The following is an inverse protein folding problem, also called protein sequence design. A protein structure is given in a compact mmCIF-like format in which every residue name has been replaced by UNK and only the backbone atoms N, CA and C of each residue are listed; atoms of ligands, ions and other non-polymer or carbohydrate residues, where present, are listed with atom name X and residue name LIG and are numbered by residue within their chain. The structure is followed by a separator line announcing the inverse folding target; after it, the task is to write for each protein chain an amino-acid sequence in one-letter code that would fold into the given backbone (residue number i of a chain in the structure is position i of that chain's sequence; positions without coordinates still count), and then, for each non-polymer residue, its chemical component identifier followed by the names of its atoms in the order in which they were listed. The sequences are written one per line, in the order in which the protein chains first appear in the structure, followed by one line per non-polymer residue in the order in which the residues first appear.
data_IF_804771136440
#
_entry.id   IF_804771136440
#
_cell.length_a   1.000
_cell.length_b   1.000
_cell.length_c   1.000
_cell.angle_alpha   90.00
_cell.angle_beta   90.00
_cell.angle_gamma   90.00
#
_symmetry.space_group_name_H-M   'P 1'
#
loop_
_entity.id
_entity.type
_entity.pdbx_description
1 polymer ?
#
# COMPACT_ATOMS: atom_id res chain seq x y z
N UNK A 1 -2.67 -12.48 23.07
CA UNK A 1 -3.92 -12.50 23.35
C UNK A 1 -4.42 -13.07 22.48
N UNK A 2 -5.49 -14.41 21.99
CA UNK A 2 -5.76 -15.01 20.40
C UNK A 2 -6.92 -14.38 20.64
N UNK A 3 -7.06 -13.78 19.70
CA UNK A 3 -9.05 -13.18 19.25
C UNK A 3 -9.85 -14.53 19.15
N UNK A 4 -10.94 -14.13 19.19
CA UNK A 4 -12.29 -15.43 18.64
C UNK A 4 -12.56 -14.97 17.68
N UNK A 5 -12.92 -15.89 17.24
CA UNK A 5 -13.09 -16.28 15.58
C UNK A 5 -13.91 -14.87 14.73
N UNK A 6 -14.92 -14.44 15.56
CA UNK A 6 -15.65 -13.49 15.48
C UNK A 6 -14.69 -12.08 15.53
N UNK A 7 -13.80 -11.76 16.43
CA UNK A 7 -12.67 -10.53 16.09
C UNK A 7 -12.09 -10.69 15.38
N UNK A 8 -11.15 -12.23 14.32
CA UNK A 8 -10.28 -12.22 13.61
C UNK A 8 -11.14 -12.20 12.37
N UNK A 9 -12.36 -12.54 11.91
CA UNK A 9 -13.07 -11.54 10.82
C UNK A 9 -13.35 -10.06 10.89
N UNK A 10 -13.55 -9.66 12.06
CA UNK A 10 -13.95 -8.04 12.31
C UNK A 10 -12.29 -7.22 11.74
N UNK A 11 -11.21 -7.80 12.78
CA UNK A 11 -10.02 -7.67 12.50
C UNK A 11 -9.83 -7.73 10.35
N UNK A 12 -9.96 -8.40 10.08
CA UNK A 12 -9.74 -9.06 8.60
C UNK A 12 -10.38 -7.69 7.74
N UNK A 13 -12.09 -7.87 7.82
CA UNK A 13 -12.57 -6.51 7.32
C UNK A 13 -12.13 -5.83 7.53
N UNK A 14 -12.02 -5.20 8.94
CA UNK A 14 -11.71 -3.47 8.90
C UNK A 14 -9.83 -3.49 8.22
N UNK A 15 -9.12 -4.06 8.54
CA UNK A 15 -7.68 -4.06 7.72
C UNK A 15 -8.40 -3.88 5.81
N UNK A 16 -9.04 -4.67 5.45
CA UNK A 16 -9.28 -4.64 3.95
C UNK A 16 -10.40 -3.02 3.71
N UNK A 17 -11.52 -3.16 4.53
CA UNK A 17 -12.07 -1.61 4.33
C UNK A 17 -10.58 -0.29 4.33
N UNK A 18 -10.19 -0.17 5.16
CA UNK A 18 -9.06 0.85 5.48
C UNK A 18 -8.03 0.28 4.50
N UNK A 19 -7.80 -0.68 3.86
CA UNK A 19 -6.92 -0.78 2.70
C UNK A 19 -7.71 -0.17 1.20
N UNK A 20 -9.13 0.26 1.32
CA UNK A 20 -9.80 0.83 0.16
C UNK A 20 -10.39 2.33 0.50
N UNK A 21 -9.55 2.48 1.41
CA UNK A 21 -9.99 4.14 1.67
C UNK A 21 -11.45 4.12 2.63
N UNK A 22 -12.41 3.39 2.86
CA UNK A 22 -13.37 3.06 3.30
C UNK A 22 -13.75 3.24 4.91
N UNK A 23 -13.98 3.57 5.55
CA UNK A 23 -15.01 3.52 6.54
C UNK A 23 -14.64 2.61 7.38
N UNK A 24 -13.29 1.89 8.35
CA UNK A 24 -12.79 0.86 9.15
C UNK A 24 -13.20 0.43 10.19
N UNK A 25 -13.55 1.51 10.58
CA UNK A 25 -13.36 2.07 12.88
C UNK A 25 -14.39 0.82 13.45
N UNK A 26 -15.53 0.91 12.56
CA UNK A 26 -16.43 -0.24 13.31
C UNK A 26 -15.83 -1.68 13.96
N UNK A 27 -15.35 -1.80 12.33
CA UNK A 27 -14.80 -3.58 12.49
C UNK A 27 -13.18 -3.36 13.25
N UNK A 28 -12.51 -2.88 12.98
CA UNK A 28 -11.02 -2.53 13.53
C UNK A 28 -11.19 -2.14 14.88
N UNK A 29 -12.20 -1.91 15.60
CA UNK A 29 -12.70 -1.39 17.11
C UNK A 29 -12.67 -2.61 17.98
N UNK A 30 -13.38 -3.74 17.23
CA UNK A 30 -13.72 -4.49 17.93
C UNK A 30 -12.64 -5.90 18.00
N UNK A 31 -11.75 -5.82 17.29
CA UNK A 31 -10.25 -6.47 17.50
C UNK A 31 -9.47 -5.56 18.22
N UNK A 32 -9.29 -4.36 18.07
CA UNK A 32 -8.53 -3.52 19.32
C UNK A 32 -8.92 -3.18 20.57
N UNK A 33 -9.99 -3.66 21.05
CA UNK A 33 -10.87 -3.36 22.42
C UNK A 33 -10.47 -5.16 22.51
N UNK A 34 -10.23 -5.94 22.29
CA UNK A 34 -9.15 -7.27 22.37
C UNK A 34 -8.13 -7.39 22.56
N UNK A 35 -7.53 -6.20 22.52
CA UNK A 35 -5.96 -6.23 22.61
C UNK A 35 -5.00 -6.85 21.42
N UNK A 36 -5.94 -6.67 20.44
CA UNK A 36 -4.81 -6.71 18.39
C UNK A 36 -4.10 -5.85 18.59
N UNK A 37 -2.81 -5.80 18.90
CA UNK A 37 -1.86 -5.03 18.28
C UNK A 37 -1.97 -4.37 17.10
N UNK A 38 -2.20 -4.86 15.81
CA UNK A 38 -2.28 -5.19 14.37
C UNK A 38 -3.53 -4.20 14.17
N UNK A 39 -5.25 -4.49 14.95
CA UNK A 39 -6.08 -3.44 14.60
C UNK A 39 -5.94 -2.05 15.80
N UNK A 40 -5.50 -2.27 16.55
CA UNK A 40 -4.74 -0.61 17.00
C UNK A 40 -4.52 0.02 16.46
N UNK A 41 -3.11 -0.64 15.71
CA UNK A 41 -2.50 0.87 14.62
C UNK A 41 -3.30 0.89 13.91
N UNK A 42 -4.26 0.14 13.34
CA UNK A 42 -4.81 0.56 11.97
C UNK A 42 -5.82 1.29 12.59
N UNK A 43 -6.84 1.31 13.66
CA UNK A 43 -7.89 2.27 14.10
C UNK A 43 -7.03 2.94 14.73
N UNK A 44 -5.90 3.53 15.30
CA UNK A 44 -5.37 5.19 15.57
C UNK A 44 -4.93 5.95 14.11
N UNK A 45 -4.47 4.64 12.96
CA UNK A 45 -4.69 5.62 11.48
C UNK A 45 -5.72 5.94 11.11
N UNK A 46 -7.09 5.38 11.33
CA UNK A 46 -8.39 5.71 10.88
C UNK A 46 -8.82 6.88 11.23
N UNK A 47 -8.81 6.73 12.79
CA UNK A 47 -8.70 7.70 13.67
C UNK A 47 -8.13 9.04 13.34
N UNK A 48 -6.79 9.06 13.26
CA UNK A 48 -6.01 10.46 12.47
C UNK A 48 -6.37 11.27 11.43
N UNK A 49 -6.59 10.18 10.37
CA UNK A 49 -6.90 10.57 8.92
C UNK A 49 -8.64 11.34 9.20
N UNK A 50 -9.34 10.89 9.61
CA UNK A 50 -10.76 11.49 10.49
C UNK A 50 -10.63 13.09 10.55
N UNK A 51 -9.89 13.24 11.46
CA UNK A 51 -9.22 14.74 12.08
C UNK A 51 -8.22 15.64 11.04
N UNK A 52 -7.48 15.13 10.67
CA UNK A 52 -6.09 14.88 9.85
C UNK A 52 -5.18 15.51 10.74
N UNK A 53 -5.34 15.47 12.14
CA UNK A 53 -4.80 15.65 13.36
C UNK A 53 -4.36 14.40 14.08
N UNK A 54 -3.22 14.05 14.91
CA UNK A 54 -3.23 13.59 16.36
C UNK A 54 -4.03 13.93 17.12
N UNK A 55 -5.42 13.30 17.26
CA UNK A 55 -6.67 13.49 18.25
C UNK A 55 -5.89 12.18 19.53
N UNK A 56 -6.82 12.54 20.75
CA UNK A 56 -6.72 12.04 21.88
C UNK A 56 -6.77 10.32 21.60
N UNK A 57 -8.31 10.26 21.18
CA UNK A 57 -8.39 8.59 20.65
C UNK A 57 -7.24 8.04 20.16
N UNK A 58 -7.09 8.58 19.11
CA UNK A 58 -5.90 8.31 17.79
C UNK A 58 -4.50 7.41 18.79
N UNK A 59 -4.28 8.73 19.76
CA UNK A 59 -2.78 8.47 20.79
C UNK A 59 -3.24 7.29 21.51
N UNK A 60 -4.40 7.20 22.01
CA UNK A 60 -4.50 5.89 22.93
C UNK A 60 -4.48 5.22 22.28
N UNK A 61 -4.81 4.73 20.77
CA UNK A 61 -4.80 3.04 20.55
C UNK A 61 -3.47 3.31 19.85
N UNK A 62 -2.43 3.93 18.91
CA UNK A 62 -0.89 4.16 19.17
C UNK A 62 -0.12 3.79 20.56
N UNK A 63 -0.36 4.47 21.41
CA UNK A 63 0.32 3.73 22.70
C UNK A 63 -0.11 2.42 22.95
N UNK A 64 -1.39 1.84 22.97
CA UNK A 64 -1.65 0.21 22.93
C UNK A 64 -0.95 -0.06 22.65
N UNK A 65 -0.94 -0.06 21.16
CA UNK A 65 -0.02 -0.96 20.22
C UNK A 65 1.40 -0.73 20.27
N UNK A 66 1.61 0.20 20.63
CA UNK A 66 3.43 0.73 20.99
C UNK A 66 3.72 0.37 22.24
N UNK A 67 2.66 -0.22 23.41
CA UNK A 67 3.35 -1.24 25.14
C UNK A 67 3.67 -2.31 24.30
N UNK A 68 2.56 -2.64 23.51
CA UNK A 68 3.10 -4.22 22.77
C UNK A 68 3.91 -4.77 21.69
N UNK A 69 5.03 -3.32 21.33
CA UNK A 69 6.24 -3.24 20.70
C UNK A 69 5.75 -3.20 19.14
N UNK A 70 4.48 -2.27 19.01
CA UNK A 70 4.14 -1.80 17.49
C UNK A 70 5.38 -0.58 17.53
N UNK A 71 6.11 -1.13 16.20
CA UNK A 71 7.57 0.07 15.69
C UNK A 71 6.84 1.23 15.45
N UNK A 72 5.75 0.83 14.25
CA UNK A 72 5.05 2.26 13.83
C UNK A 72 3.98 2.70 14.17
N UNK A 73 3.98 2.51 15.87
CA UNK A 73 2.79 3.31 16.52
C UNK A 73 4.09 4.08 16.92
N UNK A 74 4.71 3.60 17.82
CA UNK A 74 5.83 4.29 18.30
C UNK A 74 6.37 5.61 17.74
N UNK A 75 7.07 5.52 16.21
CA UNK A 75 7.29 5.88 15.18
C UNK A 75 6.34 7.11 14.69
N UNK A 76 5.19 6.68 14.79
CA UNK A 76 3.87 7.97 15.05
C UNK A 76 3.61 8.37 16.12
N UNK A 77 3.73 8.25 17.04
CA UNK A 77 3.91 9.41 18.65
C UNK A 77 4.67 10.08 18.81
N UNK A 78 5.94 9.38 18.30
CA UNK A 78 7.44 9.65 18.08
C UNK A 78 7.60 11.18 17.00
N UNK A 79 7.10 11.24 16.16
CA UNK A 79 6.77 11.96 15.17
C UNK A 79 5.75 13.32 15.31
N UNK A 80 5.34 13.69 16.69
CA UNK A 80 4.11 14.39 16.44
C UNK A 80 4.86 16.03 16.65
N UNK A 81 5.74 16.08 16.55
CA UNK A 81 6.74 17.23 16.44
C UNK A 81 6.49 17.90 15.06
N UNK A 82 5.81 16.88 14.33
CA UNK A 82 5.35 17.39 13.07
C UNK A 82 4.17 17.29 12.41
N UNK A 83 3.69 17.26 13.65
CA UNK A 83 1.78 16.88 13.54
C UNK A 83 1.02 18.33 13.84
N UNK A 84 0.06 18.69 12.64
CA UNK A 84 -0.61 19.91 12.63
C UNK A 84 -1.22 20.13 14.10
N UNK A 85 -1.46 19.11 15.04
CA UNK A 85 -1.80 19.72 16.23
C UNK A 85 -1.02 20.33 17.11
N UNK A 86 -0.06 20.87 16.67
CA UNK A 86 1.41 21.55 17.34
C UNK A 86 0.91 22.81 17.14
N UNK A 87 0.77 22.73 15.59
CA UNK A 87 0.57 24.41 15.11
C UNK A 87 -0.89 24.83 15.40
N UNK A 88 -1.73 23.84 16.06
CA UNK A 88 -3.14 24.15 16.50
C UNK A 88 -3.28 24.43 17.92
N UNK A 89 -1.95 23.96 18.85
CA UNK A 89 -1.66 24.19 19.91
C UNK A 89 -3.02 23.08 20.90
N UNK A 90 -3.35 22.02 20.08
CA UNK A 90 -4.53 20.90 20.63
C UNK A 90 -3.78 19.62 20.29
N UNK A 91 -2.42 19.21 20.53
CA UNK A 91 -1.64 17.82 20.81
C UNK A 91 -2.54 17.43 21.86
N UNK A 92 -2.48 16.12 22.16
CA UNK A 92 -2.88 15.00 23.26
C UNK A 92 -1.79 14.73 24.36
N UNK A 93 -2.10 15.03 25.41
CA UNK A 93 -1.40 14.69 26.07
C UNK A 93 -1.36 13.36 25.94
N UNK A 94 0.22 12.40 25.58
CA UNK A 94 0.52 11.00 26.04
C UNK A 94 0.94 10.54 27.74
N UNK A 95 1.02 8.95 27.73
CA UNK A 95 1.75 8.49 28.81
C UNK A 95 2.93 9.12 28.80
N UNK A 96 4.04 8.83 27.60
CA UNK A 96 5.15 9.18 27.56
C UNK A 96 5.36 10.34 26.75
N UNK A 97 6.85 10.96 26.61
CA UNK A 97 6.92 12.28 25.78
C UNK A 97 7.67 11.25 24.44
N UNK A 98 7.29 12.18 23.04
CA UNK A 98 7.41 11.73 21.83
C UNK A 98 8.70 11.21 21.67
N UNK A 99 9.71 11.60 22.08
CA UNK A 99 11.27 11.35 22.07
C UNK A 99 11.66 9.85 23.06
N UNK A 100 10.84 9.81 23.91
CA UNK A 100 10.75 8.05 24.36
C UNK A 100 10.89 7.10 24.11
N UNK A 101 9.54 7.42 23.60
CA UNK A 101 9.12 6.29 22.01
C UNK A 101 10.03 6.15 21.55
N UNK A 102 10.52 7.22 20.67
CA UNK A 102 11.48 6.49 19.47
C UNK A 102 12.83 6.37 20.26
N UNK A 103 13.21 6.74 21.10
CA UNK A 103 14.67 5.95 21.66
C UNK A 103 13.90 4.14 22.19
N UNK A 104 12.48 3.93 22.30
CA UNK A 104 12.37 2.97 22.77
C UNK A 104 12.32 2.01 21.24
N UNK A 105 11.28 2.59 20.09
CA UNK A 105 11.41 2.02 19.22
C UNK A 105 12.97 1.74 18.53
N UNK A 106 14.20 2.82 18.20
CA UNK A 106 15.62 2.88 18.38
C UNK A 106 15.87 1.53 18.85
N UNK A 107 15.77 0.94 20.18
CA UNK A 107 16.53 0.15 21.02
C UNK A 107 15.86 -1.23 20.17
N UNK A 108 14.63 -1.79 20.63
CA UNK A 108 13.80 -2.68 19.51
C UNK A 108 13.90 -3.07 18.23
N UNK A 109 13.99 -1.96 17.75
CA UNK A 109 14.30 -2.21 16.44
C UNK A 109 16.08 -2.29 16.01
N UNK A 110 16.83 -2.26 16.70
CA UNK A 110 18.12 -2.31 16.67
C UNK A 110 18.39 -4.70 17.66
N UNK A 111 17.62 -4.43 18.22
CA UNK A 111 17.89 -5.80 18.74
C UNK A 111 17.36 -6.99 17.75
N UNK A 112 15.93 -6.61 16.98
CA UNK A 112 15.69 -6.96 15.65
C UNK A 112 16.12 -7.46 14.87
N UNK A 113 16.85 -6.11 14.49
CA UNK A 113 18.19 -6.46 13.22
C UNK A 113 19.24 -6.45 13.50
N UNK A 114 19.55 -7.29 14.55
CA UNK A 114 21.12 -7.62 14.90
C UNK A 114 20.47 -9.47 14.81
N UNK A 115 19.18 -9.72 14.60
CA UNK A 115 18.41 -10.70 14.46
C UNK A 115 18.10 -11.11 12.65
N UNK A 116 18.84 -9.88 12.21
CA UNK A 116 18.76 -10.25 10.72
C UNK A 116 16.88 -10.30 10.13
N UNK A 117 16.16 -9.22 10.85
CA UNK A 117 14.36 -9.01 10.82
C UNK A 117 15.18 -7.81 9.42
N UNK A 118 14.84 -8.39 8.71
CA UNK A 118 14.60 -6.96 7.26
C UNK A 118 14.00 -6.19 7.54
N UNK A 119 12.63 -6.15 8.03
CA UNK A 119 11.43 -4.86 8.36
C UNK A 119 12.32 -4.07 9.69
N UNK A 120 12.70 -4.50 10.81
CA UNK A 120 13.47 -3.89 11.61
C UNK A 120 14.46 -3.08 11.12
N UNK A 121 15.53 -3.64 10.32
CA UNK A 121 16.80 -3.04 9.45
C UNK A 121 15.69 -1.61 8.64
N UNK A 122 14.96 -1.63 8.12
CA UNK A 122 14.51 -0.80 7.29
C UNK A 122 13.79 0.42 8.34
N UNK A 123 13.42 -0.28 9.32
CA UNK A 123 12.60 0.64 10.99
C UNK A 123 13.98 1.88 11.49
N UNK A 124 15.46 1.43 11.47
CA UNK A 124 15.79 1.90 12.11
C UNK A 124 16.29 2.96 11.24
N UNK A 125 16.29 3.02 9.26
CA UNK A 125 16.32 4.12 8.24
C UNK A 125 15.51 4.64 8.19
N UNK A 126 13.90 4.51 8.55
CA UNK A 126 12.95 5.38 9.03
C UNK A 126 13.27 6.22 10.54
N UNK A 127 14.13 5.87 11.12
CA UNK A 127 14.45 6.89 12.92
C UNK A 127 15.93 7.77 12.42
N UNK A 128 16.65 7.36 11.35
CA UNK A 128 17.78 8.17 11.24
C UNK A 128 17.88 8.59 10.07
N UNK A 129 17.15 8.15 8.78
CA UNK A 129 17.35 8.77 7.38
C UNK A 129 18.43 8.06 6.97
N UNK A 130 19.60 7.39 7.21
CA UNK A 130 20.76 7.01 6.88
C UNK A 130 20.73 5.78 5.75
N UNK A 131 20.87 6.37 4.53
CA UNK A 131 20.31 5.07 3.34
C UNK A 131 21.37 4.01 3.99
N UNK A 132 22.45 3.73 4.09
CA UNK A 132 23.08 2.74 4.46
C UNK A 132 22.28 1.45 5.34
N UNK A 133 21.35 2.02 6.32
CA UNK A 133 20.68 0.95 6.81
C UNK A 133 19.20 0.97 5.24
N UNK A 134 18.71 1.47 4.54
CA UNK A 134 17.94 1.51 3.63
C UNK A 134 18.70 -0.04 2.81
N UNK A 135 20.00 0.34 2.51
CA UNK A 135 20.10 -0.68 1.10
C UNK A 135 20.89 -1.88 2.37
N UNK A 136 20.90 -1.91 3.34
CA UNK A 136 20.72 -3.27 4.73
C UNK A 136 19.77 -4.09 4.47
N UNK A 137 18.56 -3.40 4.52
CA UNK A 137 17.49 -3.83 4.40
C UNK A 137 17.20 -4.28 2.97
N UNK A 138 16.89 -3.67 2.00
CA UNK A 138 16.81 -3.83 0.40
C UNK A 138 17.81 -4.86 0.32
N UNK A 139 18.59 -5.74 0.83
CA UNK A 139 19.38 -6.57 0.52
C UNK A 139 19.38 -7.68 1.27
N UNK A 140 18.56 -7.33 2.61
CA UNK A 140 17.90 -8.36 3.28
C UNK A 140 16.87 -8.82 2.97
N UNK A 141 16.39 -8.68 1.84
CA UNK A 141 14.74 -8.90 0.83
C UNK A 141 13.65 -8.26 1.38
N UNK A 142 13.63 -6.93 1.92
CA UNK A 142 12.52 -6.09 2.08
C UNK A 142 11.96 -5.48 0.86
N UNK A 143 11.11 -5.81 0.60
CA UNK A 143 10.22 -5.28 -0.75
C UNK A 143 10.17 -3.87 -0.36
N UNK A 144 9.51 -2.98 0.81
CA UNK A 144 10.07 -1.70 0.41
C UNK A 144 10.81 -0.81 0.18
N UNK A 145 11.78 -1.70 1.14
CA UNK A 145 13.29 -0.97 0.96
C UNK A 145 13.79 -1.04 -0.27
N UNK A 146 13.74 -2.15 -1.13
CA UNK A 146 14.36 -2.82 -2.33
C UNK A 146 13.32 -1.63 -3.25
N UNK A 147 11.92 -0.51 -3.39
CA UNK A 147 11.60 -0.33 -4.06
C UNK A 147 11.95 1.28 -3.69
N UNK A 148 12.02 1.88 -2.37
CA UNK A 148 12.97 2.92 -1.85
C UNK A 148 14.19 3.22 -1.87
N UNK A 149 15.12 1.98 -2.58
CA UNK A 149 16.20 1.81 -3.16
C UNK A 149 16.25 2.46 -4.21
N UNK A 150 15.33 1.99 -5.64
CA UNK A 150 15.01 2.24 -6.82
C UNK A 150 14.56 3.95 -6.69
N UNK A 151 13.83 4.23 -6.16
CA UNK A 151 13.17 5.54 -5.99
C UNK A 151 14.01 6.57 -6.11
N UNK A 152 15.10 6.50 -5.00
CA UNK A 152 16.12 7.16 -4.06
C UNK A 152 17.36 7.46 -5.78
N UNK A 153 17.58 5.96 -5.94
CA UNK A 153 18.87 6.16 -7.25
C UNK A 153 18.07 6.72 -8.66
N UNK A 154 16.64 6.46 -8.69
CA UNK A 154 16.04 7.78 -9.66
C UNK A 154 16.12 8.79 -9.26
N UNK A 155 16.26 9.57 -7.95
CA UNK A 155 15.76 10.58 -7.79
C UNK A 155 17.74 11.36 -7.85
N UNK A 156 18.62 10.68 -7.87
CA UNK A 156 20.28 10.93 -7.75
C UNK A 156 20.57 10.22 -6.41
N UNK A 157 20.05 9.85 -5.74
CA UNK A 157 20.71 9.35 -3.95
C UNK A 157 21.98 8.42 -4.70
N UNK A 158 22.42 8.88 -3.56
CA UNK A 158 23.93 8.12 -3.68
C UNK A 158 24.87 7.81 -4.85
N UNK A 159 25.94 7.32 -4.99
CA UNK A 159 26.52 7.60 -6.20
C UNK A 159 26.67 6.51 -7.07
N UNK A 160 26.09 6.46 -8.10
CA UNK A 160 25.98 5.59 -9.17
C UNK A 160 26.57 6.21 -10.45
N UNK A 161 27.22 5.66 -11.11
CA UNK A 161 28.07 5.58 -12.50
C UNK A 161 26.58 6.37 -13.39
N UNK A 162 26.22 7.25 -13.66
CA UNK A 162 25.18 7.39 -15.32
C UNK A 162 24.44 6.32 -15.94
N UNK A 163 25.60 5.74 -16.43
CA UNK A 163 25.40 4.72 -17.20
C UNK A 163 25.09 3.07 -16.57
N UNK A 164 25.13 2.92 -15.52
CA UNK A 164 24.46 2.30 -14.81
C UNK A 164 23.50 2.22 -14.20
N UNK A 165 22.91 3.19 -13.84
CA UNK A 165 21.96 3.96 -13.10
C UNK A 165 20.60 3.38 -13.48
N UNK A 166 20.13 3.30 -14.64
CA UNK A 166 18.86 2.58 -15.22
C UNK A 166 19.21 1.15 -15.02
N UNK A 167 20.32 0.58 -15.16
CA UNK A 167 20.19 -0.68 -14.58
C UNK A 167 20.00 -1.33 -13.12
N UNK A 168 20.51 -0.46 -12.59
CA UNK A 168 20.39 -0.58 -11.06
C UNK A 168 18.95 -0.25 -10.48
N UNK A 169 18.13 0.99 -11.11
CA UNK A 169 16.53 1.19 -10.92
C UNK A 169 16.21 -0.31 -10.73
N UNK A 170 16.14 -0.60 -12.28
CA UNK A 170 15.68 -1.91 -12.53
C UNK A 170 15.48 -3.31 -11.91
N UNK A 171 16.65 -3.02 -11.63
CA UNK A 171 16.94 -4.24 -10.77
C UNK A 171 16.57 -4.01 -9.45
N UNK A 172 16.61 -3.29 -8.82
CA UNK A 172 16.00 -3.14 -7.24
C UNK A 172 14.59 -3.22 -7.72
N UNK A 173 13.69 -2.60 -8.67
CA UNK A 173 12.25 -2.55 -9.09
C UNK A 173 11.99 -4.42 -8.97
N UNK A 174 13.07 -4.73 -9.81
CA UNK A 174 12.73 -6.18 -10.23
C UNK A 174 12.75 -7.10 -8.99
N UNK A 175 13.78 -6.74 -7.96
CA UNK A 175 13.81 -7.74 -6.80
C UNK A 175 12.35 -7.41 -5.89
N UNK A 176 12.06 -5.98 -5.81
CA UNK A 176 11.02 -5.48 -5.13
C UNK A 176 9.54 -6.31 -5.55
N UNK A 177 9.52 -6.24 -6.85
CA UNK A 177 7.83 -6.81 -7.28
C UNK A 177 8.09 -8.18 -7.19
N UNK A 178 9.12 -8.99 -7.40
CA UNK A 178 9.26 -10.78 -7.02
C UNK A 178 9.09 -10.60 -5.77
N UNK A 179 9.53 -9.71 -4.37
CA UNK A 179 9.08 -9.90 -3.29
C UNK A 179 7.61 -9.34 -2.99
N UNK A 180 6.45 -9.32 -3.80
CA UNK A 180 5.05 -9.08 -3.76
C UNK A 180 4.83 -7.31 -3.75
N UNK A 181 5.50 -6.28 -3.75
CA UNK A 181 5.78 -4.96 -4.16
C UNK A 181 4.60 -5.05 -5.31
N UNK A 182 3.20 -4.25 -5.74
CA UNK A 182 2.82 -3.93 -6.54
C UNK A 182 3.18 -2.74 -6.98
N UNK A 183 3.50 -1.44 -6.13
CA UNK A 183 3.97 -0.60 -6.73
C UNK A 183 5.24 -0.47 -7.60
N UNK A 184 6.36 -1.21 -7.55
CA UNK A 184 7.40 -1.90 -7.96
C UNK A 184 7.09 -2.55 -9.45
N UNK A 185 5.75 -3.67 -8.82
CA UNK A 185 5.06 -4.48 -10.65
C UNK A 185 4.90 -3.20 -11.71
N UNK A 186 4.21 -2.16 -11.07
CA UNK A 186 3.49 -0.82 -12.12
C UNK A 186 4.87 0.04 -12.38
N UNK A 187 5.72 0.02 -11.43
CA UNK A 187 6.84 0.98 -12.33
C UNK A 187 7.54 0.01 -13.42
N UNK A 188 7.76 -1.25 -13.22
CA UNK A 188 8.44 -2.27 -14.25
C UNK A 188 7.15 -2.42 -15.43
N UNK A 189 6.03 -2.30 -15.53
CA UNK A 189 5.37 -1.82 -16.34
C UNK A 189 5.44 -0.83 -17.06
N UNK A 190 5.46 0.35 -16.80
CA UNK A 190 5.94 1.53 -17.52
C UNK A 190 7.28 1.46 -17.90
N UNK A 191 8.23 1.25 -17.22
CA UNK A 191 9.48 0.60 -18.04
C UNK A 191 9.86 -0.11 -19.13
N UNK A 192 8.96 -1.34 -19.09
CA UNK A 192 8.76 -2.24 -19.85
C UNK A 192 7.93 -1.70 -21.37
N UNK A 193 7.04 -1.33 -20.75
CA UNK A 193 6.46 -0.37 -21.94
C UNK A 193 7.08 0.61 -22.81
N UNK A 194 7.94 1.59 -22.10
CA UNK A 194 8.70 2.39 -22.81
C UNK A 194 10.05 2.10 -23.66
N UNK A 195 10.50 0.98 -23.07
CA UNK A 195 11.53 0.38 -23.79
C UNK A 195 10.88 -0.80 -25.07
N UNK A 196 9.58 -1.05 -25.03
CA UNK A 196 8.48 -1.37 -25.94
C UNK A 196 8.59 -3.22 -25.65
N UNK A 197 9.11 -3.56 -24.87
CA UNK A 197 9.29 -4.85 -24.07
C UNK A 197 7.83 -5.47 -24.10
N UNK A 198 7.22 -5.60 -24.65
CA UNK A 198 5.27 -5.57 -24.33
C UNK A 198 5.11 -6.60 -23.68
N UNK A 199 5.35 -7.73 -23.86
CA UNK A 199 5.59 -8.99 -23.08
C UNK A 199 5.77 -9.02 -21.45
N UNK A 200 7.02 -8.05 -21.10
CA UNK A 200 7.16 -7.85 -19.98
C UNK A 200 6.51 -6.75 -18.99
N UNK A 201 5.70 -6.17 -20.44
CA UNK A 201 5.02 -4.91 -19.56
C UNK A 201 3.83 -5.39 -19.21
N UNK A 202 3.21 -6.74 -20.36
CA UNK A 202 1.42 -7.52 -19.77
C UNK A 202 1.97 -8.05 -18.71
N UNK A 203 2.92 -8.50 -18.24
CA UNK A 203 3.60 -9.73 -17.40
C UNK A 203 3.27 -9.35 -15.85
N UNK A 204 3.67 -7.68 -15.92
CA UNK A 204 3.58 -6.83 -14.54
C UNK A 204 2.83 -6.44 -14.53
N UNK A 205 1.69 -5.99 -15.51
CA UNK A 205 0.13 -5.09 -15.15
C UNK A 205 -0.32 -6.72 -15.24
N UNK A 206 -0.68 -7.33 -15.38
CA UNK A 206 -1.40 -8.84 -14.53
C UNK A 206 -1.09 -8.90 -13.89
N UNK A 207 0.07 -9.16 -13.11
CA UNK A 207 0.77 -9.89 -12.27
C UNK A 207 -0.13 -8.81 -10.70
N UNK A 208 0.34 -7.32 -11.33
CA UNK A 208 -0.26 -6.03 -10.32
C UNK A 208 -1.70 -5.98 -9.87
N UNK A 209 -2.81 -6.52 -11.25
CA UNK A 209 -3.93 -7.20 -11.11
C UNK A 209 -4.06 -8.23 -9.91
N UNK A 210 -3.92 -9.51 -10.32
CA UNK A 210 -4.07 -10.53 -10.03
C UNK A 210 -3.72 -10.46 -8.51
N UNK A 211 -3.15 -9.31 -8.34
CA UNK A 211 -2.79 -9.57 -6.56
C UNK A 211 -3.50 -8.08 -5.30
N UNK A 212 -4.93 -8.17 -6.77
CA UNK A 212 -5.92 -6.90 -6.10
C UNK A 212 -5.10 -5.24 -6.08
N UNK A 213 -4.34 -5.43 -6.59
CA UNK A 213 -3.52 -3.42 -6.87
C UNK A 213 -4.44 -3.00 -7.80
N UNK A 214 -5.41 -1.56 -7.28
CA UNK A 214 -5.96 -0.92 -8.12
C UNK A 214 -5.36 -0.42 -9.86
N UNK A 215 -4.59 0.02 -9.05
CA UNK A 215 -3.82 0.78 -10.46
C UNK A 215 -3.53 -0.58 -11.34
N UNK A 216 -3.15 -1.79 -10.83
CA UNK A 216 -2.52 -2.79 -11.71
C UNK A 216 -3.97 -3.45 -12.37
N UNK A 217 -5.33 -3.41 -11.88
CA UNK A 217 -6.87 -3.70 -12.52
C UNK A 217 -6.94 -3.07 -13.41
N UNK A 218 -7.37 -1.40 -12.99
CA UNK A 218 -7.27 -0.41 -14.00
C UNK A 218 -6.85 -0.41 -15.09
N UNK A 219 -5.45 -0.30 -14.93
CA UNK A 219 -4.57 -0.39 -16.50
C UNK A 219 -4.25 -2.06 -17.22
N UNK A 220 -4.90 -3.12 -16.64
CA UNK A 220 -5.32 -4.17 -17.62
C UNK A 220 -6.08 -3.89 -17.59
N UNK A 221 -7.13 -3.57 -16.96
CA UNK A 221 -8.52 -3.58 -17.98
C UNK A 221 -8.85 -2.58 -18.94
N UNK A 222 -8.14 -1.53 -19.16
CA UNK A 222 -8.20 -0.33 -20.08
C UNK A 222 -7.49 -0.62 -21.05
N UNK A 223 -6.14 -1.57 -21.28
CA UNK A 223 -5.64 -2.15 -22.50
C UNK A 223 -5.79 -2.66 -22.50
N UNK A 224 -6.90 -3.74 -22.00
CA UNK A 224 -8.14 -4.95 -22.42
C UNK A 224 -9.08 -4.05 -23.40
N UNK A 225 -9.62 -3.49 -23.04
CA UNK A 225 -11.20 -2.52 -23.72
C UNK A 225 -11.01 -1.50 -24.55
N UNK A 226 -9.82 -0.60 -24.11
CA UNK A 226 -9.65 0.79 -24.74
C UNK A 226 -8.88 0.87 -25.76
N UNK A 227 -7.48 0.24 -25.17
CA UNK A 227 -5.77 0.41 -26.46
C UNK A 227 -5.37 -0.68 -25.90
N UNK A 228 -5.86 -1.87 -26.51
CA UNK A 228 -5.46 -3.35 -26.83
C UNK A 228 -4.03 -3.08 -27.14
N UNK A 229 -3.60 -2.24 -28.40
CA UNK A 229 -2.85 -3.01 -29.27
C UNK A 229 -1.09 -1.83 -28.72
N UNK A 230 -1.41 -1.07 -27.64
CA UNK A 230 -0.51 -0.66 -27.09
C UNK A 230 0.43 -1.36 -26.16
N UNK A 231 -0.23 -2.23 -26.06
CA UNK A 231 0.75 -3.70 -25.33
C UNK A 231 0.14 -4.65 -26.32
N UNK A 232 -0.08 -4.63 -27.12
CA UNK A 232 -0.20 -5.97 -27.97
C UNK A 232 -1.03 -7.12 -27.37
N UNK A 233 -2.68 -7.02 -26.63
CA UNK A 233 -3.52 -7.74 -26.20
C UNK A 233 -4.10 -8.15 -27.54
N UNK A 234 -4.94 -9.01 -27.18
CA UNK A 234 -6.55 -9.24 -28.55
C UNK A 234 -7.66 -8.29 -27.15
N UNK A 235 -8.37 -7.50 -28.68
CA UNK A 235 -9.40 -6.70 -27.48
C UNK A 235 -10.27 -7.64 -26.47
N UNK A 236 -10.53 -6.96 -25.28
CA UNK A 236 -11.60 -8.11 -24.38
C UNK A 236 -12.33 -7.09 -24.03
N UNK A 237 -13.54 -6.13 -24.35
CA UNK A 237 -14.28 -5.45 -23.81
C UNK A 237 -15.03 -5.74 -22.36
N UNK A 238 -15.53 -7.00 -22.63
CA UNK A 238 -16.05 -7.79 -21.33
C UNK A 238 -15.20 -8.18 -20.48
N UNK A 239 -13.69 -8.67 -20.23
CA UNK A 239 -13.08 -8.55 -19.24
C UNK A 239 -12.59 -7.19 -19.21
N UNK A 240 -12.47 -6.35 -19.90
CA UNK A 240 -11.99 -4.78 -19.47
C UNK A 240 -13.07 -3.86 -18.58
N UNK A 241 -14.03 -4.18 -19.56
CA UNK A 241 -15.05 -3.72 -18.41
C UNK A 241 -15.45 -4.19 -16.96
N UNK A 242 -15.33 -5.25 -17.17
CA UNK A 242 -15.12 -6.35 -15.68
C UNK A 242 -14.29 -5.74 -14.60
N UNK A 243 -13.22 -5.21 -15.00
CA UNK A 243 -12.00 -5.26 -14.29
C UNK A 243 -11.98 -4.13 -13.64
N UNK A 244 -12.47 -2.91 -14.42
CA UNK A 244 -12.46 -0.86 -14.28
C UNK A 244 -13.73 -0.95 -13.38
N UNK A 245 -14.47 -1.57 -13.81
CA UNK A 245 -15.96 -1.75 -13.15
C UNK A 245 -15.60 -2.00 -11.56
N UNK A 246 -14.97 -2.86 -10.81
CA UNK A 246 -14.50 -3.74 -9.66
C UNK A 246 -14.25 -2.41 -8.91
N UNK A 247 -13.28 -1.72 -9.48
CA UNK A 247 -13.05 -0.30 -8.66
C UNK A 247 -13.56 0.70 -8.30
N UNK A 248 -15.37 0.92 -8.90
CA UNK A 248 -16.15 1.13 -8.00
C UNK A 248 -16.32 0.66 -6.28
N UNK A 249 -16.09 -0.39 -6.47
CA UNK A 249 -15.62 -0.70 -4.92
C UNK A 249 -14.65 -0.07 -3.71
N UNK A 250 -14.21 0.66 -4.55
CA UNK A 250 -12.94 2.05 -3.40
C UNK A 250 -13.72 3.36 -3.01
N UNK A 251 -13.24 3.80 -2.12
CA UNK A 251 -13.56 4.67 -2.02
C UNK A 251 -12.45 5.92 -1.47
N UNK A 252 -11.80 6.29 -3.07
CA UNK A 252 -10.27 6.97 -2.47
C UNK A 252 -10.78 8.93 -2.82
N UNK A 253 -12.07 9.04 -2.68
CA UNK A 253 -12.28 10.74 -3.04
C UNK A 253 -11.78 11.06 -3.62
N UNK A 254 -11.30 10.48 -5.17
CA UNK A 254 -11.05 11.17 -6.15
C UNK A 254 -10.38 10.34 -7.46
N UNK A 255 -9.43 10.04 -7.85
CA UNK A 255 -8.61 9.34 -8.60
C UNK A 255 -9.08 8.25 -8.95
N UNK A 256 -9.23 7.31 -8.72
CA UNK A 256 -9.71 5.84 -9.27
C UNK A 256 -10.90 6.39 -9.69
N UNK A 257 -12.31 7.20 -8.73
CA UNK A 257 -13.86 7.10 -9.36
C UNK A 257 -13.60 7.74 -10.23
N UNK A 258 -12.95 8.99 -11.20
CA UNK A 258 -13.25 9.57 -12.08
C UNK A 258 -12.66 8.62 -13.11
N UNK A 259 -11.71 7.95 -12.90
CA UNK A 259 -11.15 6.79 -13.95
C UNK A 259 -11.61 6.35 -14.53
N UNK A 260 -13.13 5.56 -13.53
CA UNK A 260 -13.81 4.75 -14.35
C UNK A 260 -15.27 5.49 -14.15
N UNK A 261 -15.36 6.65 -13.98
CA UNK A 261 -16.88 7.82 -14.51
C UNK A 261 -16.57 7.58 -16.13
N UNK A 262 -14.94 8.28 -16.15
CA UNK A 262 -14.59 8.46 -17.73
C UNK A 262 -14.37 7.32 -18.64
N UNK A 263 -14.18 6.31 -17.79
CA UNK A 263 -13.62 4.92 -19.15
C UNK A 263 -15.32 3.96 -19.03
N UNK A 264 -15.83 3.87 -18.39
CA UNK A 264 -16.74 2.63 -18.25
C UNK A 264 -17.55 3.14 -19.48
N UNK A 265 -18.07 4.77 -19.54
CA UNK A 265 -19.13 4.98 -20.36
C UNK A 265 -18.46 4.39 -22.47
N UNK A 266 -17.29 4.93 -22.48
CA UNK A 266 -16.50 4.73 -23.64
C UNK A 266 -16.47 3.44 -23.95
N UNK A 267 -16.87 2.46 -22.95
CA UNK A 267 -16.46 0.89 -23.09
C UNK A 267 -18.05 0.05 -23.41
N UNK A 268 -18.87 0.86 -22.25
CA UNK A 268 -20.15 0.37 -22.69
C UNK A 268 -20.79 0.75 -24.18
N UNK A 269 -20.38 2.25 -24.12
CA UNK A 269 -21.08 2.16 -26.08
C UNK A 269 -20.78 1.65 -26.86
N UNK A 270 -19.86 0.42 -26.79
CA UNK A 270 -19.41 -0.43 -27.94
C UNK A 270 -19.94 -1.77 -27.39
N UNK A 271 -20.57 -2.49 -26.36
CA UNK A 271 -21.18 -3.09 -25.55
C UNK A 271 -22.71 -3.26 -25.81
N UNK A 272 -22.82 -4.97 -26.25
CA UNK A 272 -24.37 -5.28 -25.76
C UNK A 272 -24.94 -5.39 -24.83
N UNK A 273 -26.27 -5.25 -24.22
CA UNK A 273 -26.69 -5.61 -22.82
C UNK A 273 -26.55 -6.96 -22.36
N UNK A 274 -26.37 -7.87 -23.59
CA UNK A 274 -25.64 -9.01 -23.24
C UNK A 274 -23.79 -9.41 -22.50
N UNK A 275 -23.75 -8.68 -23.39
CA UNK A 275 -21.86 -8.20 -22.88
C UNK A 275 -21.80 -7.72 -21.62
N UNK A 276 -22.54 -6.98 -21.29
CA UNK A 276 -22.74 -6.09 -19.76
C UNK A 276 -23.04 -6.77 -18.50
N UNK A 277 -23.98 -7.89 -19.12
CA UNK A 277 -24.18 -8.80 -17.72
C UNK A 277 -23.21 -9.93 -17.73
N UNK A 278 -22.39 -10.53 -18.95
CA UNK A 278 -21.19 -10.76 -18.85
C UNK A 278 -20.30 -10.91 -18.14
N UNK A 279 -20.07 -9.44 -18.74
CA UNK A 279 -19.10 -8.60 -17.42
C UNK A 279 -19.42 -8.66 -16.42
N UNK A 280 -20.34 -8.31 -15.16
CA UNK A 280 -21.05 -8.34 -14.24
C UNK A 280 -20.63 -9.74 -13.82
N UNK A 281 -20.82 -11.23 -14.37
CA UNK A 281 -20.85 -11.95 -14.03
C UNK A 281 -19.52 -12.51 -14.06
N UNK A 282 -18.23 -12.04 -14.97
CA UNK A 282 -16.79 -11.92 -14.79
C UNK A 282 -16.23 -11.34 -13.24
N UNK A 283 -17.11 -10.03 -13.36
CA UNK A 283 -16.75 -9.58 -12.01
C UNK A 283 -16.84 -10.04 -10.68
N UNK A 284 -17.75 -10.43 -10.72
CA UNK A 284 -18.73 -11.15 -10.02
C UNK A 284 -17.59 -12.75 -9.58
N UNK A 285 -17.37 -13.24 -10.17
CA UNK A 285 -16.03 -14.78 -10.20
C UNK A 285 -14.67 -13.84 -9.91
N UNK A 286 -14.51 -13.05 -10.57
CA UNK A 286 -13.28 -11.97 -10.34
C UNK A 286 -13.05 -12.31 -8.60
N UNK A 287 -14.38 -11.26 -8.09
CA UNK A 287 -13.81 -11.20 -6.64
C UNK A 287 -13.79 -12.44 -5.44
N UNK A 288 -14.08 -13.48 -6.26
CA UNK A 288 -14.29 -14.96 -5.32
C UNK A 288 -13.04 -15.98 -5.48
N UNK A 289 -11.79 -15.37 -6.83
CA UNK A 289 -10.99 -15.90 -7.10
C UNK A 289 -9.21 -15.36 -7.13
N UNK A 290 -9.50 -14.09 -6.29
CA UNK A 290 -8.74 -12.95 -6.26
C UNK A 290 -8.62 -12.02 -4.74
N UNK A 291 -7.68 -11.69 -4.39
CA UNK A 291 -7.68 -10.80 -3.33
C UNK A 291 -8.66 -9.85 -3.70
N UNK A 292 -9.20 -8.62 -2.47
CA UNK A 292 -9.41 -7.87 -2.19
C UNK A 292 -8.88 -6.89 -3.12
N UNK A 293 -9.53 -5.90 -3.71
CA UNK A 293 -8.86 -4.89 -4.11
C UNK A 293 -8.48 -4.13 -3.05
N UNK A 294 -7.10 -3.41 -3.16
CA UNK A 294 -6.45 -2.66 -2.47
C UNK A 294 -5.37 -1.21 -2.70
N UNK A 295 -5.41 -0.06 -2.05
CA UNK A 295 -4.12 0.83 -2.83
C UNK A 295 -2.83 0.47 -1.82
N UNK A 296 -2.78 -0.75 -1.24
CA UNK A 296 -1.46 -0.60 -0.80
C UNK A 296 -0.73 0.11 0.15
N UNK A 297 -1.50 1.04 1.04
CA UNK A 297 -0.92 1.76 2.01
C UNK A 297 0.46 1.41 2.77
N UNK A 298 1.48 2.61 2.65
CA UNK A 298 2.42 1.95 3.89
C UNK A 298 2.00 2.10 5.11
N UNK A 299 2.71 1.48 6.15
CA UNK A 299 2.34 1.95 7.53
C UNK A 299 3.09 3.26 7.78
N UNK A 300 4.23 3.23 7.15
CA UNK A 300 4.93 4.70 7.21
C UNK A 300 4.71 5.31 5.99
N UNK A 301 4.06 5.86 5.61
CA UNK A 301 3.85 7.05 4.09
C UNK A 301 4.53 8.40 4.93
N UNK A 302 4.69 9.44 3.36
CA UNK A 302 4.82 10.65 4.29
C UNK A 302 3.41 11.72 3.28
#
# INVERSE_FOLDING_TARGET
MQLSTQQQVAKLQGIKLFNQHKKAERELRIAAEAGDTEAQFYLAEELRQQTITLNAEALHWYEAAATQGDLYSMIRIGRTDNDLCLTMKNCPIGKKEPKEWLAEATRIAKDKSDRGEAEAIYIIYELTAEREWLKKSALAGYAIAQYRMAIGDRQGEGFILPWKRQETIEHWFLLSAKAGNPKAMMQLFGIYREKGELEQARYWVEKAASIGYEAGVYNYGYFLAVDPKALGFTEDKIKGYALISLLKELDDGGAAQTDVEETLPQISEKMTPTQIQEAEDFASKWKTTHPPLSFFPEKIGF
#
